data_IF_803914434685
#
_entry.id   IF_803914434685
#
_cell.length_a   1.000
_cell.length_b   1.000
_cell.length_c   1.000
_cell.angle_alpha   90.00
_cell.angle_beta   90.00
_cell.angle_gamma   90.00
#
_symmetry.space_group_name_H-M   'P 1'
#
loop_
_entity.id
_entity.type
_entity.pdbx_description
1 polymer ?
#
# COMPACT_ATOMS: atom_id res chain seq x y z
N UNK A 1 -3.78 -20.84 8.12
CA UNK A 1 -4.37 -19.31 7.52
C UNK A 1 -3.37 -18.92 6.40
N UNK A 2 -3.67 -19.26 5.35
CA UNK A 2 -2.15 -18.73 4.11
C UNK A 2 -1.77 -16.89 4.64
N UNK A 3 -0.66 -16.61 4.77
CA UNK A 3 -0.32 -15.08 5.53
C UNK A 3 -0.11 -14.17 3.86
N UNK A 4 -1.26 -13.30 4.10
CA UNK A 4 -1.55 -12.35 2.67
C UNK A 4 -1.11 -11.18 2.39
N UNK A 5 0.38 -11.03 3.52
CA UNK A 5 0.56 -10.26 3.56
C UNK A 5 2.44 -10.59 4.74
N UNK A 6 3.07 -9.80 3.51
CA UNK A 6 4.54 -9.83 3.80
C UNK A 6 5.12 -9.81 5.51
N UNK A 7 5.83 -10.29 6.21
CA UNK A 7 5.80 -9.59 7.39
C UNK A 7 7.14 -8.24 7.84
N UNK A 8 7.44 -7.61 8.48
CA UNK A 8 8.23 -6.21 8.51
C UNK A 8 9.01 -6.50 8.00
N UNK A 9 9.84 -7.53 8.88
CA UNK A 9 11.30 -8.20 8.38
C UNK A 9 11.37 -8.61 6.47
N UNK A 10 10.90 -9.12 6.20
CA UNK A 10 10.50 -10.09 4.54
C UNK A 10 10.38 -8.47 3.80
N UNK A 11 9.65 -7.38 4.58
CA UNK A 11 9.13 -6.30 3.68
C UNK A 11 10.82 -5.34 3.38
N UNK A 12 10.96 -5.03 4.57
CA UNK A 12 12.70 -4.32 4.83
C UNK A 12 14.00 -5.37 3.99
N UNK A 13 13.53 -6.46 3.85
CA UNK A 13 14.55 -7.03 3.43
C UNK A 13 14.30 -6.95 1.70
N UNK A 14 13.01 -7.17 1.31
CA UNK A 14 12.62 -7.09 0.23
C UNK A 14 13.04 -5.86 -0.66
N UNK A 15 12.73 -4.53 0.08
CA UNK A 15 12.80 -3.21 -0.19
C UNK A 15 14.43 -2.92 -0.67
N UNK A 16 15.49 -3.79 0.11
CA UNK A 16 16.70 -3.84 -0.17
C UNK A 16 17.05 -3.12 -1.83
N UNK A 17 16.24 -4.10 -2.36
CA UNK A 17 16.27 -4.07 -4.09
C UNK A 17 15.19 -3.04 -4.91
N UNK A 18 15.83 -2.32 -5.41
CA UNK A 18 15.49 -1.27 -6.73
C UNK A 18 14.49 -1.60 -7.28
N UNK A 19 14.70 -2.25 -8.32
CA UNK A 19 13.72 -3.36 -8.86
C UNK A 19 12.52 -4.06 -8.46
N UNK A 20 12.58 -4.47 -6.95
CA UNK A 20 11.47 -4.32 -5.91
C UNK A 20 10.34 -3.44 -5.54
N UNK A 21 11.23 -2.17 -5.57
CA UNK A 21 10.23 -0.81 -4.62
C UNK A 21 10.03 -0.51 -5.88
N UNK A 22 10.36 -0.32 -7.23
CA UNK A 22 9.90 0.25 -8.75
C UNK A 22 8.85 -0.60 -8.87
N UNK A 23 8.53 -1.86 -8.36
CA UNK A 23 7.58 -2.75 -9.43
C UNK A 23 5.98 -2.73 -7.62
N UNK A 24 6.46 -2.12 -6.88
CA UNK A 24 5.58 -1.89 -5.45
C UNK A 24 5.08 -1.12 -5.69
N UNK A 25 5.72 0.19 -5.96
CA UNK A 25 5.51 1.21 -6.52
C UNK A 25 4.20 1.30 -7.63
N UNK A 26 4.58 0.87 -8.97
CA UNK A 26 3.93 0.52 -9.64
C UNK A 26 2.28 -0.28 -9.30
N UNK A 27 2.57 -1.19 -8.91
CA UNK A 27 1.35 -1.80 -8.13
C UNK A 27 0.44 -1.15 -7.32
N UNK A 28 1.13 -0.54 -6.15
CA UNK A 28 0.21 0.48 -5.76
C UNK A 28 0.03 1.92 -6.27
N UNK A 29 0.05 2.57 -7.57
CA UNK A 29 -0.12 3.73 -8.20
C UNK A 29 -1.61 2.98 -8.74
N UNK A 30 -1.07 1.83 -9.67
CA UNK A 30 -2.31 0.79 -10.30
C UNK A 30 -3.25 0.58 -9.61
N UNK A 31 -3.42 0.55 -8.30
CA UNK A 31 -4.44 0.05 -7.24
C UNK A 31 -4.95 0.88 -6.71
N UNK A 32 -4.62 2.11 -6.65
CA UNK A 32 -4.89 3.57 -5.79
C UNK A 32 -5.67 4.14 -7.31
N UNK A 33 -5.50 4.11 -8.17
CA UNK A 33 -5.96 4.96 -9.34
C UNK A 33 -7.38 4.81 -9.53
N UNK A 34 -8.08 3.84 -9.49
CA UNK A 34 -9.09 3.33 -9.10
C UNK A 34 -10.51 4.30 -7.84
N UNK A 35 -9.29 4.63 -7.17
CA UNK A 35 -9.84 5.84 -5.93
C UNK A 35 -9.64 6.92 -6.30
N UNK A 36 -9.03 7.40 -7.39
CA UNK A 36 -8.73 8.48 -7.69
C UNK A 36 -7.51 9.44 -6.98
N UNK A 37 -6.32 8.44 -6.31
CA UNK A 37 -5.33 9.16 -6.16
C UNK A 37 -4.43 9.50 -6.88
N UNK A 38 -3.89 10.51 -6.64
CA UNK A 38 -2.75 11.05 -7.74
C UNK A 38 -1.03 10.72 -6.89
N UNK A 39 -0.41 10.36 -7.71
CA UNK A 39 0.81 10.42 -7.14
C UNK A 39 2.01 10.94 -7.82
N UNK A 40 3.52 11.51 -7.86
CA UNK A 40 3.85 12.60 -8.26
C UNK A 40 4.04 11.63 -9.78
N UNK A 41 4.57 12.26 -10.87
CA UNK A 41 4.71 12.09 -12.06
C UNK A 41 5.27 10.80 -12.49
N UNK A 42 6.99 11.09 -11.34
CA UNK A 42 7.58 10.17 -11.52
C UNK A 42 7.96 9.21 -10.36
N UNK A 43 6.48 8.54 -10.12
CA UNK A 43 6.70 7.87 -8.96
C UNK A 43 7.01 6.64 -9.70
N UNK A 44 6.47 5.85 -11.02
CA UNK A 44 6.91 4.92 -11.38
C UNK A 44 8.35 4.88 -11.87
N UNK A 45 8.70 5.77 -11.75
CA UNK A 45 10.56 6.08 -12.57
C UNK A 45 11.41 6.07 -11.56
N UNK A 46 11.14 6.51 -10.50
CA UNK A 46 12.27 6.57 -9.22
C UNK A 46 11.45 6.11 -8.39
N UNK A 47 13.04 5.26 -7.63
CA UNK A 47 12.54 3.95 -6.47
C UNK A 47 12.73 4.30 -5.56
N UNK A 48 11.34 5.01 -4.31
CA UNK A 48 11.58 5.68 -3.57
C UNK A 48 11.80 4.99 -2.15
N UNK A 49 12.62 5.09 -1.22
CA UNK A 49 12.47 3.95 0.02
C UNK A 49 11.38 3.76 0.78
N UNK A 50 11.48 2.67 1.69
CA UNK A 50 10.27 2.27 2.34
C UNK A 50 9.67 3.34 3.16
N UNK A 51 10.95 4.39 3.79
CA UNK A 51 9.85 5.76 4.51
C UNK A 51 9.47 6.56 3.87
N UNK A 52 10.08 7.03 2.32
CA UNK A 52 9.76 8.01 1.54
C UNK A 52 8.11 7.65 1.25
N UNK A 53 7.63 6.28 0.73
CA UNK A 53 6.91 5.67 0.07
C UNK A 53 5.29 5.22 1.25
N UNK A 54 5.84 5.20 2.81
CA UNK A 54 5.21 5.30 3.87
C UNK A 54 4.18 6.63 3.53
N UNK A 55 5.16 7.51 3.61
CA UNK A 55 4.34 9.07 3.78
C UNK A 55 3.52 9.28 2.31
N UNK A 56 4.27 8.80 1.35
CA UNK A 56 3.62 9.21 0.47
C UNK A 56 2.34 8.41 0.18
N UNK A 57 1.79 7.16 0.59
CA UNK A 57 1.26 6.10 0.74
C UNK A 57 -0.11 6.34 2.01
N UNK A 58 0.55 6.71 3.37
CA UNK A 58 -0.31 7.61 4.07
C UNK A 58 -1.16 9.18 3.63
N UNK A 59 -0.07 9.85 2.75
CA UNK A 59 -1.11 11.45 2.46
C UNK A 59 -1.84 11.13 1.30
N UNK A 60 -2.16 10.05 0.59
CA UNK A 60 -2.68 9.69 -0.68
C UNK A 60 -3.93 8.93 -0.39
N UNK A 61 -4.01 7.96 0.85
CA UNK A 61 -4.60 7.44 1.70
C UNK A 61 -5.69 8.79 2.46
N UNK A 62 -4.83 9.40 3.23
CA UNK A 62 -6.14 10.63 3.61
C UNK A 62 -6.86 11.30 2.73
N UNK A 63 -6.39 11.76 1.51
CA UNK A 63 -6.71 12.30 0.46
C UNK A 63 -8.66 11.38 0.07
N UNK A 64 -7.89 10.33 0.05
CA UNK A 64 -8.97 9.24 -0.40
C UNK A 64 -9.93 9.29 0.69
N UNK A 65 -9.87 9.13 1.63
CA UNK A 65 -10.73 9.37 2.83
C UNK A 65 -11.63 10.56 2.84
N UNK A 66 -10.94 11.41 2.70
CA UNK A 66 -11.53 12.95 3.23
C UNK A 66 -12.70 13.43 1.45
N UNK A 67 -12.59 12.57 0.25
CA UNK A 67 -13.08 12.64 -0.61
C UNK A 67 -14.24 11.73 -0.71
N UNK A 68 -14.29 10.89 -0.34
CA UNK A 68 -15.59 9.69 -0.12
C UNK A 68 -15.53 8.32 0.38
N UNK A 69 -16.38 8.24 1.67
CA UNK A 69 -16.15 6.49 1.98
C UNK A 69 -16.21 5.57 0.84
N UNK A 70 -16.89 5.72 -0.47
CA UNK A 70 -17.30 5.07 -1.22
C UNK A 70 -15.66 4.87 -1.71
N UNK A 71 -15.07 5.63 -2.27
CA UNK A 71 -13.51 6.08 -2.90
C UNK A 71 -12.98 4.93 -1.56
N UNK A 72 -12.68 5.12 -0.61
CA UNK A 72 -11.84 4.27 0.75
C UNK A 72 -12.53 3.01 0.56
N UNK A 73 -13.42 2.45 0.24
CA UNK A 73 -14.15 0.93 0.16
C UNK A 73 -13.85 0.22 -0.90
N UNK A 74 -13.70 0.87 -2.38
CA UNK A 74 -12.82 0.69 -3.34
C UNK A 74 -11.73 0.40 -3.54
N UNK A 75 -10.67 1.20 -2.67
CA UNK A 75 -9.53 1.24 -2.35
C UNK A 75 -9.33 -0.59 -1.77
N UNK A 76 -9.58 -0.62 -0.67
CA UNK A 76 -9.89 -1.73 0.44
C UNK A 76 -9.96 -2.93 -0.91
N UNK A 77 -11.09 -2.69 -1.45
CA UNK A 77 -11.56 -3.82 -2.00
C UNK A 77 -10.32 -4.18 -2.98
N UNK A 78 -9.81 -2.95 -4.17
CA UNK A 78 -8.42 -3.34 -4.72
C UNK A 78 -7.94 -3.83 -4.56
N UNK A 79 -6.95 -3.71 -3.09
CA UNK A 79 -5.81 -3.59 -2.75
C UNK A 79 -5.54 -4.98 -2.50
N UNK A 80 -7.28 -5.99 -2.07
CA UNK A 80 -7.61 -7.25 -1.06
C UNK A 80 -7.48 -7.31 0.53
N UNK A 81 -7.63 -5.85 0.95
CA UNK A 81 -7.64 -5.59 2.34
C UNK A 81 -8.94 -6.35 3.12
N UNK A 82 -8.88 -7.21 3.66
CA UNK A 82 -9.41 -7.69 4.50
C UNK A 82 -10.70 -6.74 5.45
N UNK A 83 -11.85 -6.81 5.57
CA UNK A 83 -12.51 -5.28 6.59
C UNK A 83 -12.48 -5.33 7.38
N UNK A 84 -12.04 -7.01 8.43
CA UNK A 84 -11.90 -6.69 9.89
C UNK A 84 -10.63 -5.97 9.93
N UNK A 85 -9.48 -6.40 9.22
CA UNK A 85 -8.64 -5.40 9.39
C UNK A 85 -9.03 -3.90 9.54
N UNK A 86 -9.83 -3.76 8.55
CA UNK A 86 -9.83 -2.18 8.28
C UNK A 86 -10.41 -1.74 9.71
N UNK A 87 -11.69 -2.44 10.01
CA UNK A 87 -11.82 -2.29 11.09
C UNK A 87 -11.45 -2.07 12.51
N UNK A 88 -10.49 -3.23 12.64
CA UNK A 88 -9.60 -3.07 13.68
C UNK A 88 -8.72 -1.92 14.02
N UNK A 89 -8.71 -0.84 13.35
CA UNK A 89 -7.36 0.11 12.72
C UNK A 89 -8.56 1.14 13.19
N UNK A 90 -9.77 1.24 12.55
CA UNK A 90 -10.34 2.67 12.86
C UNK A 90 -10.63 3.54 14.49
N UNK A 91 -10.50 2.65 15.36
CA UNK A 91 -9.86 3.35 16.55
C UNK A 91 -8.80 3.83 17.19
N UNK A 92 -8.03 3.35 16.42
CA UNK A 92 -6.64 3.60 16.82
C UNK A 92 -6.06 5.12 16.53
N UNK A 93 -5.17 6.06 17.37
CA UNK A 93 -4.59 7.40 17.29
C UNK A 93 -3.51 7.07 15.99
N UNK A 94 -2.92 5.87 15.70
CA UNK A 94 -2.14 5.85 14.30
C UNK A 94 -2.59 5.24 13.44
N UNK A 95 -4.31 5.32 13.55
CA UNK A 95 -5.10 4.43 11.75
C UNK A 95 -4.15 4.59 10.57
N UNK A 96 -4.17 6.24 10.11
CA UNK A 96 -3.35 6.87 9.12
C UNK A 96 -1.72 5.99 8.68
N UNK A 97 -1.35 5.86 9.62
CA UNK A 97 0.71 5.17 9.69
C UNK A 97 0.09 3.49 9.80
N UNK A 98 -0.59 2.69 10.32
CA UNK A 98 -0.87 1.48 10.39
C UNK A 98 -1.58 1.04 9.02
N UNK A 99 -2.60 1.43 8.99
CA UNK A 99 -3.58 1.48 7.54
C UNK A 99 -2.11 1.11 6.31
N UNK A 100 -1.84 2.69 6.03
CA UNK A 100 -0.28 2.97 4.86
C UNK A 100 0.73 1.38 4.82
N UNK A 101 0.60 1.03 5.82
CA UNK A 101 1.74 -0.04 6.20
C UNK A 101 1.74 -1.21 5.73
N UNK A 102 -0.15 -1.57 6.06
CA UNK A 102 -0.78 -2.59 6.07
C UNK A 102 -0.95 -2.54 4.62
N UNK A 103 -1.65 -1.45 3.69
CA UNK A 103 -1.74 -1.46 2.38
C UNK A 103 -0.27 -1.94 1.47
N UNK A 104 1.11 -1.29 1.85
CA UNK A 104 2.41 -1.51 1.79
C UNK A 104 2.58 -2.98 1.48
N UNK A 105 2.22 -3.52 2.39
CA UNK A 105 2.78 -4.91 3.05
C UNK A 105 1.88 -5.51 1.93
N UNK A 106 0.52 -5.51 1.63
CA UNK A 106 -0.52 -6.03 0.95
C UNK A 106 0.24 -6.30 -0.48
N UNK A 107 0.37 -5.02 -1.19
CA UNK A 107 1.15 -4.53 -2.66
C UNK A 107 2.48 -5.39 -2.56
N UNK A 108 3.30 -5.47 -1.66
CA UNK A 108 4.61 -5.56 -2.17
C UNK A 108 4.83 -7.23 -1.58
N UNK A 109 3.72 -7.55 -1.07
CA UNK A 109 3.42 -9.27 -0.92
C UNK A 109 2.69 -10.04 -2.78
N UNK A 110 2.37 -9.43 -3.31
CA UNK A 110 1.41 -9.56 -4.45
C UNK A 110 2.59 -8.99 -5.56
N UNK A 111 3.56 -8.67 -5.46
CA UNK A 111 4.89 -8.34 -6.27
C UNK A 111 5.91 -9.51 -5.92
N UNK A 112 5.87 -9.66 -4.61
CA UNK A 112 6.71 -11.15 -4.14
C UNK A 112 6.30 -12.45 -5.12
N UNK A 113 4.85 -12.99 -4.58
CA UNK A 113 4.12 -13.57 -5.06
C UNK A 113 4.58 -13.75 -6.91
N UNK A 114 4.41 -12.64 -7.84
CA UNK A 114 4.66 -12.83 -8.89
C UNK A 114 6.23 -13.28 -9.43
N UNK A 115 7.34 -12.67 -8.42
CA UNK A 115 8.65 -13.13 -8.69
C UNK A 115 9.19 -14.13 -8.23
N UNK A 116 7.91 -15.44 -7.45
CA UNK A 116 8.69 -16.66 -6.96
C UNK A 116 7.87 -17.69 -8.01
N UNK A 117 7.00 -17.49 -8.41
CA UNK A 117 5.95 -18.27 -9.28
C UNK A 117 5.77 -17.22 -10.93
#
# INVERSE_FOLDING_TARGET
MSNTFLSLLQLEQSFQSEDFRLKTQQQIQKDFAFAHAEFPEDFCENSRTLYDLELLVQHELAKVMEQSERHTLQLLYQIDIPQDRFLELTTDPDFLPKMSNLLIRREAYKVYLRSKF
#
